data_IF_816352140078
#
_entry.id   IF_816352140078
#
_cell.length_a   1.000
_cell.length_b   1.000
_cell.length_c   1.000
_cell.angle_alpha   90.00
_cell.angle_beta   90.00
_cell.angle_gamma   90.00
#
_symmetry.space_group_name_H-M   'P 1'
#
loop_
_entity.id
_entity.type
_entity.pdbx_description
1 polymer ?
#
# COMPACT_ATOMS: atom_id res chain seq x y z
N UNK A 1 58.58 38.95 39.88
CA UNK A 1 59.17 37.73 39.30
C UNK A 1 57.72 37.44 38.87
N UNK A 2 56.61 37.20 38.24
CA UNK A 2 55.30 36.64 38.07
C UNK A 2 55.24 36.14 37.18
N UNK A 3 55.56 34.70 36.61
CA UNK A 3 55.16 34.17 35.74
C UNK A 3 53.56 33.66 35.18
N UNK A 4 53.10 34.46 34.42
CA UNK A 4 51.61 34.08 33.81
C UNK A 4 51.46 32.88 33.18
N UNK A 5 51.37 31.69 33.72
CA UNK A 5 50.50 30.64 32.79
C UNK A 5 49.27 30.71 31.80
N UNK A 6 50.01 31.08 30.93
CA UNK A 6 48.70 31.02 29.75
C UNK A 6 48.33 29.66 29.20
N UNK A 7 47.27 29.17 30.07
CA UNK A 7 46.36 28.19 29.65
C UNK A 7 45.66 28.18 28.26
N UNK A 8 46.32 27.58 27.12
CA UNK A 8 45.78 27.55 26.29
C UNK A 8 45.01 26.13 26.11
N UNK A 9 43.50 26.72 26.02
CA UNK A 9 42.41 25.35 25.92
C UNK A 9 42.30 25.48 24.25
N UNK A 10 42.56 24.25 23.81
CA UNK A 10 42.50 23.77 22.66
C UNK A 10 41.24 23.35 22.52
N UNK A 11 40.08 23.78 22.03
CA UNK A 11 38.64 23.97 21.50
C UNK A 11 38.71 23.05 20.35
N UNK A 12 38.82 21.75 20.28
CA UNK A 12 38.56 20.67 19.71
C UNK A 12 37.25 21.12 19.03
N UNK A 13 36.91 21.89 18.22
CA UNK A 13 35.97 21.45 17.15
C UNK A 13 35.44 20.77 16.74
N UNK A 14 34.81 19.90 17.23
CA UNK A 14 33.92 18.53 16.45
C UNK A 14 33.16 19.23 15.50
N UNK A 15 33.45 19.37 14.56
CA UNK A 15 32.74 19.90 12.77
C UNK A 15 31.97 18.47 12.66
N UNK A 16 31.20 17.96 13.00
CA UNK A 16 29.89 17.46 12.93
C UNK A 16 29.29 17.74 11.73
N UNK A 17 29.47 18.68 10.38
CA UNK A 17 29.57 18.30 9.59
C UNK A 17 28.16 17.28 9.05
N UNK A 18 27.10 17.91 9.57
CA UNK A 18 25.52 17.11 9.37
C UNK A 18 25.09 16.94 7.87
N UNK A 19 25.75 16.29 6.71
CA UNK A 19 25.71 15.44 5.69
C UNK A 19 23.87 15.61 5.85
N UNK A 20 22.96 16.40 5.40
CA UNK A 20 21.69 16.03 5.66
C UNK A 20 21.60 15.23 4.57
N UNK A 21 21.39 13.80 5.24
CA UNK A 21 20.97 12.86 4.16
C UNK A 21 19.53 13.20 3.34
N UNK A 22 19.77 13.30 1.86
CA UNK A 22 18.38 14.33 1.20
C UNK A 22 17.47 12.76 1.08
N UNK A 23 16.52 13.09 2.20
CA UNK A 23 15.82 12.36 2.09
C UNK A 23 15.05 11.91 0.87
N UNK A 24 15.08 10.59 0.01
CA UNK A 24 14.17 10.68 -1.00
C UNK A 24 13.00 11.16 -1.17
N UNK A 25 12.35 11.33 -2.10
CA UNK A 25 10.71 10.95 -2.04
C UNK A 25 10.35 9.98 -2.39
N UNK A 26 9.45 9.71 -0.84
CA UNK A 26 8.60 8.45 -0.88
C UNK A 26 8.15 8.01 -2.42
N UNK A 27 7.76 6.74 -2.30
CA UNK A 27 7.20 6.33 -3.63
C UNK A 27 6.32 5.32 -3.65
N UNK A 28 5.06 4.55 -3.80
CA UNK A 28 4.16 3.65 -4.18
C UNK A 28 4.18 2.96 -5.16
N UNK A 29 4.83 1.90 -4.87
CA UNK A 29 4.87 0.68 -6.64
C UNK A 29 3.55 0.12 -6.22
N UNK A 30 2.69 0.18 -7.26
CA UNK A 30 1.25 0.10 -6.58
C UNK A 30 0.88 -1.24 -7.70
N UNK A 31 0.92 -2.67 -7.25
CA UNK A 31 0.23 -3.34 -8.53
C UNK A 31 -0.67 -3.19 -8.41
N UNK A 32 -1.39 -3.12 -9.96
CA UNK A 32 -2.34 -3.41 -10.70
C UNK A 32 -2.84 -4.58 -10.75
N UNK A 33 -4.48 -4.60 -10.93
CA UNK A 33 -5.76 -5.59 -10.97
C UNK A 33 -5.51 -6.88 -10.16
N UNK A 34 -5.20 -6.42 -9.22
CA UNK A 34 -4.68 -8.03 -8.06
C UNK A 34 -5.90 -8.35 -7.47
N UNK A 35 -6.66 -8.70 -7.78
CA UNK A 35 -7.94 -9.83 -7.75
C UNK A 35 -8.08 -10.61 -6.88
N UNK A 36 -6.95 -11.53 -6.48
CA UNK A 36 -6.77 -12.40 -6.04
C UNK A 36 -5.76 -12.91 -4.50
N UNK A 37 -6.31 -13.67 -3.63
CA UNK A 37 -4.77 -14.16 -2.54
C UNK A 37 -3.45 -14.70 -3.21
N UNK A 38 -3.50 -15.09 -3.94
CA UNK A 38 -2.67 -15.42 -4.98
C UNK A 38 -1.72 -14.21 -5.60
N UNK A 39 -2.25 -13.38 -6.24
CA UNK A 39 -1.53 -12.51 -7.26
C UNK A 39 -1.07 -11.34 -5.98
N UNK A 40 -1.88 -11.24 -5.40
CA UNK A 40 -1.59 -10.30 -3.79
C UNK A 40 -0.24 -10.98 -3.11
N UNK A 41 -0.22 -12.37 -2.96
CA UNK A 41 1.55 -12.53 -2.48
C UNK A 41 2.14 -12.03 -3.39
N UNK A 42 2.05 -12.79 -4.72
CA UNK A 42 3.29 -12.16 -5.65
C UNK A 42 3.46 -11.05 -6.01
N UNK A 43 2.79 -10.14 -5.90
CA UNK A 43 3.22 -8.57 -6.44
C UNK A 43 3.70 -7.94 -5.09
N UNK A 44 3.34 -8.28 -3.90
CA UNK A 44 4.20 -8.04 -2.64
C UNK A 44 5.58 -8.75 -2.63
N UNK A 45 5.66 -10.00 -3.03
CA UNK A 45 6.89 -10.48 -3.04
C UNK A 45 7.64 -9.85 -4.06
N UNK A 46 7.43 -9.58 -5.34
CA UNK A 46 7.82 -8.55 -6.57
C UNK A 46 8.17 -7.18 -5.88
N UNK A 47 8.15 -6.90 -4.95
CA UNK A 47 8.62 -5.50 -4.09
C UNK A 47 7.18 -4.66 -4.42
N UNK A 48 5.90 -5.21 -4.54
CA UNK A 48 5.07 -3.57 -4.31
C UNK A 48 4.91 -3.14 -2.86
N UNK A 49 4.35 -2.22 -2.67
CA UNK A 49 4.20 -1.50 -1.17
C UNK A 49 2.86 -1.06 -1.12
N UNK A 50 2.20 -1.18 -2.47
CA UNK A 50 0.63 -1.08 -2.52
C UNK A 50 0.24 -1.88 -3.02
N UNK A 51 -1.10 -1.77 -3.56
CA UNK A 51 -1.92 -2.62 -4.17
C UNK A 51 -3.32 -2.09 -4.30
N UNK A 52 -3.80 -2.35 -5.64
CA UNK A 52 -4.80 -1.98 -6.43
C UNK A 52 -5.45 -3.19 -6.54
N UNK A 53 -7.17 -3.09 -6.29
CA UNK A 53 -8.28 -4.76 -6.25
C UNK A 53 -9.15 -3.66 -7.05
N UNK A 54 -10.22 -4.22 -8.28
CA UNK A 54 -11.43 -3.97 -8.50
C UNK A 54 -12.10 -4.45 -7.55
N UNK A 55 -13.15 -3.58 -7.37
CA UNK A 55 -14.41 -4.09 -6.55
C UNK A 55 -15.37 -4.09 -6.99
N UNK A 56 -16.12 -5.41 -7.51
CA UNK A 56 -17.27 -5.63 -8.40
C UNK A 56 -18.68 -5.69 -7.12
N UNK A 57 -19.54 -5.29 -7.46
CA UNK A 57 -21.04 -4.89 -6.94
C UNK A 57 -21.78 -5.59 -7.33
N UNK A 58 -22.84 -6.26 -6.32
CA UNK A 58 -24.16 -6.08 -7.16
C UNK A 58 -25.10 -5.39 -7.49
N UNK A 59 -25.85 -5.51 -8.24
CA UNK A 59 -26.90 -4.23 -8.74
C UNK A 59 -27.80 -3.32 -7.66
N UNK A 60 -27.86 -4.00 -6.47
CA UNK A 60 -27.83 -3.58 -5.07
C UNK A 60 -26.75 -2.45 -4.38
N UNK A 61 -25.29 -2.68 -4.90
CA UNK A 61 -24.71 -2.06 -4.28
C UNK A 61 -24.11 -2.70 -3.25
N UNK A 62 -24.58 -3.75 -2.98
CA UNK A 62 -23.58 -4.76 -2.47
C UNK A 62 -21.88 -4.95 -3.05
N UNK A 63 -21.23 -4.76 -2.31
CA UNK A 63 -19.75 -5.41 -2.86
C UNK A 63 -19.83 -6.95 -3.01
N UNK A 64 -18.96 -7.34 -3.96
CA UNK A 64 -19.47 -9.35 -4.39
C UNK A 64 -17.78 -9.69 -4.25
N UNK A 65 -17.27 -8.80 -4.86
CA UNK A 65 -15.80 -9.71 -5.30
C UNK A 65 -14.90 -8.87 -5.57
N UNK A 66 -13.51 -9.05 -5.41
CA UNK A 66 -12.67 -8.73 -6.44
C UNK A 66 -12.68 -9.42 -7.61
N UNK A 67 -12.63 -8.31 -8.89
CA UNK A 67 -12.71 -9.01 -10.18
C UNK A 67 -12.91 -8.05 -10.77
N UNK A 68 -12.09 -7.79 -12.05
CA UNK A 68 -11.73 -6.68 -13.08
C UNK A 68 -12.73 -7.47 -14.29
N UNK A 69 -12.64 -8.29 -15.13
CA UNK A 69 -13.38 -9.53 -16.19
C UNK A 69 -12.40 -8.93 -17.64
N UNK A 70 -12.68 -9.44 -18.38
CA UNK A 70 -12.23 -8.81 -19.53
C UNK A 70 -13.13 -7.64 -20.36
N UNK A 71 -12.46 -6.56 -21.15
CA UNK A 71 -10.71 -6.91 -21.63
C UNK A 71 -10.40 -6.49 -19.89
N UNK A 72 -9.43 -6.77 -20.29
CA UNK A 72 -8.30 -6.08 -19.19
C UNK A 72 -6.77 -5.66 -20.15
N UNK A 73 -5.71 -5.52 -19.03
CA UNK A 73 -4.40 -5.10 -19.88
C UNK A 73 -3.82 -6.28 -19.98
N UNK A 74 -3.12 -6.34 -21.03
CA UNK A 74 -2.47 -7.20 -22.20
C UNK A 74 -1.92 -8.53 -21.34
N UNK A 75 -1.81 -9.82 -21.38
CA UNK A 75 -0.79 -11.04 -21.08
C UNK A 75 -1.65 -10.75 -20.00
N UNK A 76 -2.71 -10.47 -18.94
CA UNK A 76 -3.16 -10.72 -17.64
C UNK A 76 -4.07 -11.67 -17.80
N UNK A 77 -4.47 -12.54 -16.34
CA UNK A 77 -5.48 -13.34 -16.03
C UNK A 77 -6.49 -12.46 -15.38
N UNK A 78 -7.28 -12.18 -16.42
CA UNK A 78 -8.50 -11.21 -16.14
C UNK A 78 -9.64 -11.43 -15.38
N UNK A 79 -9.48 -13.05 -15.04
CA UNK A 79 -10.71 -13.84 -14.74
C UNK A 79 -10.40 -14.38 -13.07
N UNK A 80 -8.87 -13.41 -12.51
CA UNK A 80 -8.44 -13.64 -11.11
C UNK A 80 -9.85 -13.09 -10.35
N UNK A 81 -10.14 -13.77 -9.53
CA UNK A 81 -10.73 -13.21 -8.06
C UNK A 81 -11.12 -13.88 -7.07
N UNK A 82 -11.76 -13.43 -5.68
CA UNK A 82 -12.05 -13.26 -4.47
C UNK A 82 -12.57 -12.81 -4.43
N UNK A 83 -13.81 -13.24 -3.08
CA UNK A 83 -14.86 -13.18 -2.57
C UNK A 83 -14.62 -11.22 -1.84
N UNK A 84 -15.07 -10.32 -1.53
CA UNK A 84 -15.01 -9.51 -1.15
C UNK A 84 -14.18 -9.47 0.17
N UNK A 85 -14.90 -10.20 1.11
CA UNK A 85 -14.80 -10.89 2.31
C UNK A 85 -13.71 -11.50 3.46
N UNK A 86 -13.06 -12.48 2.18
CA UNK A 86 -12.28 -13.26 2.22
C UNK A 86 -10.86 -12.45 2.26
N UNK A 87 -10.97 -11.89 0.89
CA UNK A 87 -9.75 -10.81 0.09
C UNK A 87 -9.29 -9.52 1.68
N UNK A 88 -10.37 -8.63 2.04
CA UNK A 88 -9.75 -8.05 3.20
C UNK A 88 -9.76 -8.69 4.09
N UNK A 89 -10.48 -9.53 4.87
CA UNK A 89 -9.46 -10.39 5.57
C UNK A 89 -8.02 -11.01 5.54
N UNK A 90 -7.69 -11.92 4.48
CA UNK A 90 -6.35 -11.79 4.16
C UNK A 90 -5.82 -10.48 3.73
N UNK A 91 -5.71 -9.42 3.40
CA UNK A 91 -5.32 -7.88 3.42
C UNK A 91 -5.17 -7.81 4.95
N UNK A 92 -5.98 -7.70 6.11
CA UNK A 92 -5.91 -7.47 7.53
C UNK A 92 -5.06 -8.46 8.26
N UNK A 93 -4.69 -9.44 8.08
CA UNK A 93 -3.64 -10.14 8.12
C UNK A 93 -2.07 -9.97 7.86
N UNK A 94 -2.06 -9.42 6.94
CA UNK A 94 -1.10 -9.12 6.07
C UNK A 94 -0.74 -7.32 6.79
N UNK A 95 -1.52 -7.06 7.16
CA UNK A 95 -0.94 -5.09 7.45
C UNK A 95 -1.57 -5.25 9.44
N UNK A 96 -1.79 -6.67 9.94
CA UNK A 96 -1.63 -6.91 11.53
C UNK A 96 -0.57 -6.98 12.29
N UNK A 97 -0.10 -6.21 12.92
CA UNK A 97 1.60 -6.73 13.69
C UNK A 97 1.48 -7.65 13.90
N UNK A 98 0.21 -8.03 14.74
CA UNK A 98 0.43 -8.68 15.69
C UNK A 98 0.04 -10.52 15.00
N UNK A 99 -0.50 -10.80 13.97
CA UNK A 99 -0.50 -11.49 12.95
C UNK A 99 1.10 -11.63 12.72
N UNK A 100 1.83 -12.09 13.29
CA UNK A 100 3.44 -12.55 13.30
C UNK A 100 3.84 -13.25 11.92
N UNK A 101 3.10 -14.46 11.19
CA UNK A 101 3.20 -15.05 10.57
C UNK A 101 2.94 -14.67 9.33
N UNK A 102 1.75 -13.44 9.06
CA UNK A 102 1.75 -12.74 7.68
C UNK A 102 1.95 -12.07 7.45
N UNK A 103 2.20 -11.41 8.54
CA UNK A 103 2.28 -9.61 9.11
C UNK A 103 3.28 -9.28 7.53
N UNK A 104 3.26 -8.10 6.77
CA UNK A 104 4.01 -7.42 5.46
C UNK A 104 4.33 -6.16 5.63
N UNK A 105 5.30 -5.95 6.12
CA UNK A 105 5.70 -4.45 6.45
C UNK A 105 5.87 -3.36 5.88
N UNK A 106 5.90 -3.68 4.73
CA UNK A 106 6.08 -2.86 3.82
C UNK A 106 4.88 -2.48 2.72
N UNK A 107 3.59 -3.42 2.89
CA UNK A 107 2.60 -3.47 2.27
C UNK A 107 1.67 -2.12 3.04
N UNK A 108 1.63 -1.07 2.56
CA UNK A 108 0.81 0.57 3.36
C UNK A 108 -0.22 1.04 2.63
N UNK A 109 -0.50 -0.09 1.54
CA UNK A 109 -1.91 0.63 0.91
C UNK A 109 -2.22 0.13 0.00
N UNK A 110 -3.81 -0.14 0.34
CA UNK A 110 -4.67 -1.01 -0.38
C UNK A 110 -5.61 0.06 -0.80
N UNK A 111 -5.45 0.05 -2.64
CA UNK A 111 -6.49 1.03 -3.78
C UNK A 111 -7.68 0.41 -3.83
N UNK A 112 -8.81 0.66 -3.60
CA UNK A 112 -10.06 -0.14 -4.15
C UNK A 112 -10.01 0.72 -5.10
N UNK A 113 -10.22 -0.23 -6.80
CA UNK A 113 -11.17 0.62 -7.92
C UNK A 113 -12.29 0.45 -7.81
N UNK A 114 -13.57 1.41 -7.45
CA UNK A 114 -14.89 1.05 -7.34
C UNK A 114 -15.54 0.82 -8.53
N UNK A 115 -15.74 -0.46 -8.80
CA UNK A 115 -16.41 -0.31 -10.27
C UNK A 115 -18.60 -0.08 -9.85
N UNK A 116 -18.70 1.03 -10.02
CA UNK A 116 -20.14 1.63 -9.40
C UNK A 116 -21.19 1.84 -10.80
N UNK A 117 -20.11 1.29 -12.36
CA UNK A 117 -20.89 1.59 -13.30
C UNK A 117 -22.06 0.00 -13.19
N UNK A 118 -22.12 -0.87 -12.66
CA UNK A 118 -23.25 -2.15 -12.73
C UNK A 118 -24.04 -1.70 -11.73
N UNK A 119 -24.28 -1.29 -10.31
CA UNK A 119 -25.05 -0.52 -9.82
C UNK A 119 -25.88 -0.16 -9.58
N UNK A 120 -27.38 -0.64 -9.47
CA UNK A 120 -29.06 0.16 -10.25
C UNK A 120 -28.70 1.99 -9.90
N UNK A 121 -29.01 2.61 -10.58
CA UNK A 121 -29.02 4.15 -10.33
C UNK A 121 -29.73 5.06 -9.30
N UNK A 122 -30.63 3.78 -8.63
CA UNK A 122 -31.35 4.00 -7.86
C UNK A 122 -30.61 3.65 -6.31
N UNK A 123 -29.82 2.75 -6.16
CA UNK A 123 -29.11 2.93 -5.45
C UNK A 123 -27.75 3.44 -5.25
N UNK A 124 -27.32 4.21 -6.22
CA UNK A 124 -26.28 4.99 -6.66
C UNK A 124 -26.77 6.21 -6.25
N UNK A 125 -28.09 6.53 -6.11
CA UNK A 125 -28.34 8.28 -5.56
C UNK A 125 -28.53 8.03 -4.37
N UNK A 126 -29.20 6.74 -3.59
CA UNK A 126 -29.29 6.28 -1.96
C UNK A 126 -27.78 6.79 -1.44
N UNK A 127 -26.40 6.16 -2.47
CA UNK A 127 -25.30 6.48 -1.94
C UNK A 127 -24.55 7.78 -2.11
N UNK A 128 -24.87 8.58 -2.41
CA UNK A 128 -24.80 9.90 -2.47
C UNK A 128 -24.34 10.14 -4.14
N UNK A 129 -24.51 9.71 -5.43
CA UNK A 129 -23.93 9.90 -6.65
C UNK A 129 -24.96 10.14 -7.43
#
# INVERSE_FOLDING_TARGET
MKCMLIFIALLLINGSTAIRKKRGRPFWIIGHMVNSIHQLREFLRLGANGIEADVKFLATGIPWQTYHGAPCDCLRICSAKETIGNYLTYVRKLTTKLDHLLYYPRFSLLLLDLKTYQINSWHLKEAGK
#
